data_IF_965045243481
#
_entry.id   IF_965045243481
#
_cell.length_a   1.000
_cell.length_b   1.000
_cell.length_c   1.000
_cell.angle_alpha   90.00
_cell.angle_beta   90.00
_cell.angle_gamma   90.00
#
_symmetry.space_group_name_H-M   'P 1'
#
loop_
_entity.id
_entity.type
_entity.pdbx_description
1 polymer ?
#
# COMPACT_ATOMS: atom_id res chain seq x y z
N UNK A 1 2.68 0.66 -31.67
CA UNK A 1 4.05 0.22 -31.91
C UNK A 1 4.83 0.30 -32.63
N UNK A 2 5.79 1.30 -32.85
CA UNK A 2 6.92 1.16 -33.73
C UNK A 2 7.83 0.14 -33.39
N UNK A 3 8.09 -0.47 -34.05
CA UNK A 3 8.99 -1.70 -34.36
C UNK A 3 9.85 -1.61 -34.72
N UNK A 4 10.47 -0.34 -35.14
CA UNK A 4 11.88 -0.05 -36.33
C UNK A 4 12.54 0.99 -35.76
N UNK A 5 12.77 1.38 -34.47
CA UNK A 5 14.14 2.21 -34.10
C UNK A 5 15.92 1.92 -34.56
N UNK A 6 16.24 2.42 -35.88
CA UNK A 6 17.60 1.99 -36.05
C UNK A 6 18.70 1.70 -35.19
N UNK A 7 18.31 2.55 -33.64
CA UNK A 7 19.33 2.22 -32.80
C UNK A 7 19.58 0.79 -32.54
N UNK A 8 18.13 -0.09 -32.98
CA UNK A 8 18.05 -1.76 -32.42
C UNK A 8 19.04 -2.58 -33.75
N UNK A 9 18.81 -2.20 -34.77
CA UNK A 9 19.40 -2.84 -35.84
C UNK A 9 20.61 -2.95 -35.85
N UNK A 10 21.83 -1.91 -35.05
CA UNK A 10 22.90 -1.85 -35.12
C UNK A 10 23.20 -3.20 -33.72
N UNK A 11 22.53 -3.41 -33.28
CA UNK A 11 23.04 -4.98 -32.02
C UNK A 11 22.49 -5.69 -32.33
N UNK A 12 22.13 -5.77 -33.98
CA UNK A 12 21.54 -7.60 -34.59
C UNK A 12 22.84 -7.45 -35.30
N UNK A 13 23.98 -8.78 -34.72
CA UNK A 13 24.60 -9.11 -35.04
C UNK A 13 24.63 -11.14 -35.32
N UNK A 14 24.04 -11.84 -36.42
CA UNK A 14 23.84 -13.12 -36.54
C UNK A 14 24.81 -13.62 -35.62
N UNK A 15 24.40 -14.24 -34.43
CA UNK A 15 24.57 -15.39 -33.57
C UNK A 15 25.93 -16.42 -34.18
N UNK A 16 27.18 -16.22 -33.58
CA UNK A 16 28.28 -17.27 -34.62
C UNK A 16 27.99 -18.66 -35.12
N UNK A 17 28.09 -19.40 -36.15
CA UNK A 17 27.17 -20.88 -36.02
C UNK A 17 27.72 -21.48 -35.43
N UNK A 18 29.00 -21.36 -34.12
CA UNK A 18 29.77 -22.18 -33.18
C UNK A 18 28.81 -22.38 -32.35
N UNK A 19 27.89 -21.64 -31.48
CA UNK A 19 26.71 -21.41 -31.28
C UNK A 19 25.47 -21.90 -31.09
N UNK A 20 25.24 -22.53 -32.67
CA UNK A 20 24.78 -23.37 -33.06
C UNK A 20 24.33 -25.02 -32.88
N UNK A 21 25.75 -25.24 -32.78
CA UNK A 21 26.04 -27.02 -33.18
C UNK A 21 25.73 -27.64 -32.14
N UNK A 22 24.62 -28.67 -32.62
CA UNK A 22 24.00 -29.35 -31.24
C UNK A 22 25.46 -30.51 -30.95
N UNK A 23 24.93 -30.38 -29.83
CA UNK A 23 25.92 -31.80 -28.92
C UNK A 23 25.45 -31.71 -27.62
N UNK A 24 24.17 -32.05 -27.66
CA UNK A 24 23.35 -32.39 -27.03
C UNK A 24 23.31 -34.67 -26.96
N UNK A 25 24.52 -34.67 -26.73
CA UNK A 25 24.76 -35.67 -26.62
C UNK A 25 25.84 -35.50 -25.09
N UNK A 26 25.09 -35.75 -23.78
CA UNK A 26 26.02 -36.15 -22.47
C UNK A 26 25.30 -37.15 -21.72
N UNK A 27 25.68 -38.25 -21.77
CA UNK A 27 25.16 -39.52 -20.94
C UNK A 27 25.28 -39.55 -19.63
N UNK A 28 23.87 -38.86 -18.94
CA UNK A 28 23.89 -38.99 -17.10
C UNK A 28 24.83 -40.09 -16.79
N UNK A 29 25.99 -39.89 -16.09
CA UNK A 29 26.63 -40.96 -15.28
C UNK A 29 26.94 -39.83 -13.77
N UNK A 30 26.16 -40.56 -12.65
CA UNK A 30 26.60 -39.75 -11.41
C UNK A 30 27.41 -38.96 -11.35
N UNK A 31 28.01 -37.71 -10.84
CA UNK A 31 29.20 -37.00 -10.56
C UNK A 31 29.06 -35.42 -10.97
N UNK A 32 28.42 -34.74 -10.26
CA UNK A 32 27.86 -33.41 -10.37
C UNK A 32 29.36 -32.37 -10.69
N UNK A 33 30.64 -33.01 -10.34
CA UNK A 33 31.44 -31.84 -10.29
C UNK A 33 32.59 -31.73 -11.59
N UNK A 34 31.98 -33.44 -12.39
CA UNK A 34 33.22 -33.27 -13.66
C UNK A 34 32.48 -33.16 -14.86
N UNK A 35 31.34 -33.03 -15.31
CA UNK A 35 30.41 -32.07 -16.30
C UNK A 35 30.45 -31.04 -16.33
N UNK A 36 30.67 -29.68 -15.26
CA UNK A 36 31.08 -28.47 -15.29
C UNK A 36 32.46 -27.81 -15.81
N UNK A 37 33.50 -29.19 -15.21
CA UNK A 37 34.95 -28.96 -15.50
C UNK A 37 34.74 -29.36 -16.97
N UNK A 38 34.14 -30.14 -17.69
CA UNK A 38 34.41 -30.70 -19.30
C UNK A 38 33.63 -29.78 -19.51
N UNK A 39 32.64 -28.92 -19.61
CA UNK A 39 32.14 -27.92 -20.51
C UNK A 39 32.73 -26.70 -20.33
N UNK A 40 33.31 -26.21 -19.16
CA UNK A 40 34.12 -25.19 -18.69
C UNK A 40 35.69 -25.07 -20.01
N UNK A 41 36.41 -26.48 -19.84
CA UNK A 41 37.58 -27.20 -20.41
C UNK A 41 37.51 -26.67 -22.07
N UNK A 42 35.69 -27.33 -22.42
CA UNK A 42 35.40 -27.02 -23.80
C UNK A 42 35.59 -25.58 -24.77
N UNK A 43 34.70 -24.85 -23.17
CA UNK A 43 34.53 -23.19 -23.58
C UNK A 43 35.82 -23.05 -23.84
N UNK A 44 36.74 -23.11 -22.96
CA UNK A 44 37.89 -22.21 -23.02
C UNK A 44 39.25 -22.66 -23.96
N UNK A 45 39.16 -24.30 -24.67
CA UNK A 45 40.19 -24.77 -25.75
C UNK A 45 39.56 -24.21 -27.41
N UNK A 46 38.02 -23.89 -26.89
CA UNK A 46 37.44 -23.51 -28.07
C UNK A 46 37.42 -21.76 -28.38
N UNK A 47 37.98 -21.05 -27.25
CA UNK A 47 38.58 -19.76 -27.75
C UNK A 47 40.16 -20.30 -27.46
N UNK A 48 40.49 -18.75 -28.51
CA UNK A 48 42.36 -18.75 -29.06
C UNK A 48 43.07 -18.72 -28.13
N UNK A 49 42.52 -18.93 -26.79
CA UNK A 49 44.55 -19.20 -25.81
C UNK A 49 44.39 -20.27 -25.11
N UNK A 50 44.85 -20.98 -25.74
CA UNK A 50 45.57 -22.49 -25.44
C UNK A 50 47.02 -22.29 -24.94
N UNK A 51 46.94 -21.59 -23.63
CA UNK A 51 48.23 -21.74 -23.01
C UNK A 51 48.30 -22.74 -21.50
N UNK A 52 49.54 -23.00 -21.09
CA UNK A 52 49.14 -23.92 -20.11
C UNK A 52 49.06 -23.48 -18.60
N UNK A 53 48.54 -22.17 -18.84
CA UNK A 53 48.32 -22.13 -16.52
C UNK A 53 47.14 -21.37 -16.54
N UNK A 54 45.93 -22.01 -17.27
CA UNK A 54 44.64 -21.91 -18.15
C UNK A 54 44.00 -23.02 -16.62
N UNK A 55 45.11 -23.77 -15.84
CA UNK A 55 44.27 -25.04 -14.82
C UNK A 55 44.04 -24.33 -13.64
N UNK A 56 44.97 -23.80 -13.32
CA UNK A 56 44.51 -23.10 -11.76
C UNK A 56 43.96 -21.92 -11.87
N UNK A 57 43.10 -21.11 -12.70
CA UNK A 57 42.51 -20.45 -12.86
C UNK A 57 40.36 -21.18 -12.54
N UNK A 58 40.71 -22.31 -13.40
CA UNK A 58 39.56 -22.67 -13.67
C UNK A 58 39.29 -23.46 -11.84
N UNK A 59 40.01 -23.78 -11.15
CA UNK A 59 39.62 -24.24 -10.21
C UNK A 59 39.45 -23.43 -9.10
N UNK A 60 40.08 -22.22 -9.07
CA UNK A 60 39.51 -20.72 -8.66
C UNK A 60 37.95 -20.26 -8.98
N UNK A 61 37.56 -20.37 -10.20
CA UNK A 61 36.62 -20.59 -10.36
C UNK A 61 35.18 -21.13 -10.26
N UNK A 62 35.42 -22.66 -10.15
CA UNK A 62 34.28 -23.74 -9.65
C UNK A 62 34.43 -23.34 -7.91
N UNK A 63 35.08 -22.55 -7.26
CA UNK A 63 34.94 -22.12 -5.93
C UNK A 63 33.75 -20.75 -5.59
N UNK A 64 33.54 -20.33 -7.51
CA UNK A 64 32.86 -19.40 -6.94
C UNK A 64 31.64 -18.68 -7.68
N UNK A 65 31.14 -20.77 -8.19
CA UNK A 65 29.73 -20.47 -9.14
C UNK A 65 28.84 -20.41 -7.50
N UNK A 66 27.38 -19.57 -8.06
CA UNK A 66 26.12 -19.76 -7.36
C UNK A 66 25.07 -20.30 -7.87
N UNK A 67 24.90 -21.79 -7.62
CA UNK A 67 23.64 -22.36 -7.82
C UNK A 67 22.78 -21.53 -8.02
N UNK A 68 22.06 -21.58 -9.02
CA UNK A 68 20.44 -21.10 -9.44
C UNK A 68 19.58 -21.71 -9.01
N UNK A 69 19.46 -23.08 -8.66
CA UNK A 69 18.29 -23.61 -8.37
C UNK A 69 17.47 -23.45 -7.18
N UNK A 70 16.45 -23.24 -7.34
CA UNK A 70 15.37 -22.80 -5.92
C UNK A 70 15.30 -24.29 -4.88
N UNK A 71 15.85 -23.84 -3.96
CA UNK A 71 15.71 -25.01 -3.10
C UNK A 71 14.80 -24.52 -2.27
N UNK A 72 13.53 -25.02 -2.63
CA UNK A 72 12.06 -26.03 -2.08
C UNK A 72 12.14 -25.87 0.08
N UNK A 73 13.71 -26.01 0.27
CA UNK A 73 13.43 -26.28 1.60
C UNK A 73 13.61 -24.52 2.29
N UNK A 74 14.07 -23.10 1.63
CA UNK A 74 13.80 -21.90 2.25
C UNK A 74 12.45 -21.72 2.62
N UNK A 75 11.32 -22.20 1.73
CA UNK A 75 9.90 -21.50 1.67
C UNK A 75 9.81 -21.75 3.48
N UNK A 76 9.84 -22.42 4.28
CA UNK A 76 9.75 -22.53 5.93
C UNK A 76 9.89 -21.66 6.76
N UNK A 77 11.16 -21.03 6.85
CA UNK A 77 11.88 -20.09 7.04
C UNK A 77 11.17 -18.77 6.76
N UNK A 78 10.91 -18.61 5.45
CA UNK A 78 10.30 -17.12 5.08
C UNK A 78 8.88 -17.61 5.47
N UNK A 79 8.05 -18.41 5.22
CA UNK A 79 6.81 -18.57 5.92
C UNK A 79 6.63 -18.19 7.30
N UNK A 80 7.35 -18.83 8.15
CA UNK A 80 7.85 -18.62 9.66
C UNK A 80 7.59 -16.87 9.55
N UNK A 81 9.15 -16.35 9.16
CA UNK A 81 9.23 -15.34 9.62
C UNK A 81 7.99 -14.38 8.99
N UNK A 82 7.01 -14.87 8.20
CA UNK A 82 5.85 -14.03 7.58
C UNK A 82 4.72 -13.87 8.75
N UNK A 83 4.64 -14.98 9.29
CA UNK A 83 3.51 -15.40 10.51
C UNK A 83 3.85 -14.85 11.42
N UNK A 84 5.30 -14.33 11.97
CA UNK A 84 6.16 -13.92 13.14
C UNK A 84 5.59 -11.99 12.76
N UNK A 85 6.14 -12.26 11.80
CA UNK A 85 5.81 -10.21 11.16
C UNK A 85 3.96 -10.07 10.91
N UNK A 86 3.30 -11.30 11.06
CA UNK A 86 1.80 -10.81 11.05
C UNK A 86 1.23 -10.69 12.41
N UNK A 87 1.93 -11.53 13.75
CA UNK A 87 2.14 -11.47 14.96
C UNK A 87 2.26 -10.20 15.41
N UNK A 88 3.46 -9.95 15.12
CA UNK A 88 4.35 -8.55 15.50
C UNK A 88 3.80 -7.34 15.51
N UNK A 89 2.60 -7.06 14.20
CA UNK A 89 2.16 -6.20 14.23
C UNK A 89 1.37 -5.82 15.56
N UNK A 90 1.02 -6.93 16.36
CA UNK A 90 0.37 -6.81 18.14
C UNK A 90 0.81 -5.56 18.87
N UNK A 91 1.73 -4.44 18.43
CA UNK A 91 2.17 -3.27 19.34
C UNK A 91 1.64 -2.38 19.20
N UNK A 92 1.48 -1.41 17.83
CA UNK A 92 0.46 -0.17 17.24
C UNK A 92 -0.71 -0.20 17.58
N UNK A 93 -1.50 -1.82 17.43
CA UNK A 93 -2.81 -2.13 17.50
C UNK A 93 -3.96 -2.14 18.96
N UNK A 94 -2.75 -1.78 19.56
CA UNK A 94 -3.03 -2.34 21.24
C UNK A 94 -3.63 -1.09 21.90
N UNK A 95 -3.40 0.59 22.01
CA UNK A 95 -4.16 0.98 22.49
C UNK A 95 -5.09 1.89 21.87
N UNK A 96 -5.75 1.73 20.33
CA UNK A 96 -6.43 1.96 19.62
C UNK A 96 -7.09 1.25 18.36
N UNK A 97 -8.08 0.79 18.82
CA UNK A 97 -9.06 0.44 17.18
C UNK A 97 -8.03 0.70 16.03
N UNK A 98 -7.56 -0.33 14.87
CA UNK A 98 -7.48 -0.27 13.67
C UNK A 98 -8.72 0.37 13.42
N UNK A 99 -8.75 0.91 11.72
CA UNK A 99 -10.12 1.49 11.24
C UNK A 99 -10.90 -0.27 10.69
N UNK A 100 -9.97 -0.99 10.40
CA UNK A 100 -10.65 -2.53 9.94
C UNK A 100 -10.95 -2.94 11.39
N UNK A 101 -10.86 -2.96 12.08
CA UNK A 101 -12.07 -3.26 13.72
C UNK A 101 -13.14 -1.76 14.03
N UNK A 102 -12.83 -0.82 13.94
CA UNK A 102 -14.00 0.05 13.62
C UNK A 102 -14.86 -0.38 12.88
N UNK A 103 -14.92 -0.57 11.68
CA UNK A 103 -15.77 -1.03 10.68
C UNK A 103 -16.06 -2.42 11.10
N UNK A 104 -15.75 -3.54 11.70
CA UNK A 104 -16.06 -4.90 12.09
C UNK A 104 -17.46 -4.19 13.40
N UNK A 105 -17.10 -3.66 13.78
CA UNK A 105 -17.77 -3.79 15.14
C UNK A 105 -18.66 -2.26 15.21
N UNK A 106 -19.12 -1.69 14.13
CA UNK A 106 -19.66 -0.46 13.68
C UNK A 106 -19.46 0.67 15.04
N UNK A 107 -18.83 0.59 15.82
CA UNK A 107 -18.25 1.70 16.62
C UNK A 107 -18.09 3.28 16.06
N UNK A 108 -18.18 3.37 14.71
CA UNK A 108 -18.04 4.83 14.10
C UNK A 108 -19.55 5.01 13.55
N UNK A 109 -20.34 3.84 13.50
CA UNK A 109 -21.92 4.14 12.64
C UNK A 109 -22.37 4.38 13.92
N UNK A 110 -23.64 5.52 13.17
CA UNK A 110 -24.80 6.45 13.60
C UNK A 110 -26.01 5.21 13.75
N UNK A 111 -26.91 4.83 15.15
CA UNK A 111 -27.93 4.05 15.10
C UNK A 111 -29.09 4.32 13.99
N UNK A 112 -29.38 3.53 13.54
CA UNK A 112 -30.51 3.87 12.66
C UNK A 112 -31.70 4.48 13.38
N UNK A 113 -32.26 3.93 14.33
CA UNK A 113 -33.14 4.28 15.06
C UNK A 113 -32.87 5.81 15.66
N UNK A 114 -31.70 6.67 15.76
CA UNK A 114 -31.67 7.75 16.30
C UNK A 114 -31.54 8.43 14.88
N UNK A 115 -31.58 8.05 13.58
CA UNK A 115 -31.84 9.03 12.30
C UNK A 115 -33.16 9.67 12.10
N UNK A 116 -33.49 10.08 12.96
CA UNK A 116 -34.80 11.23 12.62
C UNK A 116 -34.32 12.69 12.71
N UNK A 117 -34.59 13.06 11.94
CA UNK A 117 -34.24 15.01 11.73
C UNK A 117 -34.87 15.00 13.06
N UNK A 118 -36.50 15.44 12.89
CA UNK A 118 -37.25 15.41 14.00
C UNK A 118 -36.77 15.77 15.37
N UNK A 119 -36.61 14.74 15.49
CA UNK A 119 -36.16 14.31 17.18
C UNK A 119 -34.92 15.13 17.62
N UNK A 120 -34.42 15.99 16.37
CA UNK A 120 -33.14 17.07 17.08
C UNK A 120 -33.53 18.09 16.52
N UNK A 121 -34.81 18.77 16.16
CA UNK A 121 -35.34 20.00 16.07
C UNK A 121 -35.30 20.68 17.21
N UNK A 122 -35.70 19.80 18.52
CA UNK A 122 -35.53 20.37 19.85
C UNK A 122 -34.36 20.91 20.27
N UNK A 123 -33.04 20.39 19.97
CA UNK A 123 -31.55 20.53 19.45
C UNK A 123 -31.32 21.93 19.49
N UNK A 124 -31.94 21.78 17.66
CA UNK A 124 -31.49 23.15 17.08
C UNK A 124 -32.20 24.29 18.10
N UNK A 125 -33.59 24.13 18.80
CA UNK A 125 -34.06 25.66 18.80
C UNK A 125 -33.00 25.95 20.42
N UNK A 126 -33.08 25.22 21.52
CA UNK A 126 -31.90 25.18 22.14
C UNK A 126 -30.26 25.74 21.78
N UNK A 127 -30.27 25.41 20.79
CA UNK A 127 -28.74 25.88 20.26
C UNK A 127 -29.12 27.28 19.25
N UNK A 128 -29.82 27.80 18.65
CA UNK A 128 -30.28 28.97 18.84
C UNK A 128 -30.48 30.29 19.99
N UNK A 129 -30.97 29.51 20.75
CA UNK A 129 -31.09 30.08 22.27
C UNK A 129 -30.02 30.35 22.86
N UNK A 130 -29.05 29.66 22.54
CA UNK A 130 -27.30 29.94 23.81
C UNK A 130 -26.52 30.45 22.57
N UNK A 131 -26.77 30.35 21.05
CA UNK A 131 -25.99 31.14 20.28
C UNK A 131 -26.53 32.73 20.41
N UNK A 132 -27.77 32.95 20.23
CA UNK A 132 -28.27 34.34 20.60
C UNK A 132 -27.62 34.83 21.84
N UNK A 133 -27.72 34.01 23.28
CA UNK A 133 -27.24 34.93 24.46
C UNK A 133 -25.38 34.73 24.27
N UNK A 134 -24.89 34.03 23.90
CA UNK A 134 -23.61 34.28 23.59
C UNK A 134 -22.80 35.27 22.91
N UNK A 135 -23.94 35.55 21.53
CA UNK A 135 -23.94 36.53 20.65
C UNK A 135 -24.01 38.12 21.60
N UNK A 136 -24.89 37.69 22.12
CA UNK A 136 -25.19 39.51 22.59
C UNK A 136 -24.90 40.01 24.00
N UNK A 137 -23.59 38.72 24.22
CA UNK A 137 -22.58 38.73 25.18
C UNK A 137 -21.61 39.27 24.66
N UNK A 138 -21.35 39.09 23.94
CA UNK A 138 -19.82 39.09 22.53
C UNK A 138 -20.23 40.69 21.80
N UNK A 139 -19.69 41.56 22.77
CA UNK A 139 -19.57 42.96 21.92
C UNK A 139 -18.67 42.75 20.38
N UNK A 140 -19.19 43.38 19.86
CA UNK A 140 -19.31 43.12 17.98
C UNK A 140 -18.10 42.89 17.91
N UNK A 141 -16.69 43.31 17.83
CA UNK A 141 -15.67 43.16 17.77
C UNK A 141 -14.50 41.38 18.14
N UNK A 142 -15.78 40.62 18.82
CA UNK A 142 -14.81 39.56 19.25
C UNK A 142 -15.79 38.28 19.16
N UNK A 143 -16.85 38.51 17.54
CA UNK A 143 -17.64 37.56 17.52
C UNK A 143 -17.10 36.17 16.84
N UNK A 144 -15.94 36.07 15.80
CA UNK A 144 -14.67 34.91 15.46
C UNK A 144 -15.04 34.36 16.68
N UNK A 145 -13.99 34.65 17.99
CA UNK A 145 -13.69 34.08 18.99
C UNK A 145 -15.00 33.18 19.71
N UNK A 146 -16.07 33.93 19.79
CA UNK A 146 -17.09 33.05 20.31
C UNK A 146 -17.12 32.42 19.17
N UNK A 147 -17.60 32.37 17.95
CA UNK A 147 -17.83 31.21 17.17
C UNK A 147 -16.74 30.43 17.09
N UNK A 148 -15.25 30.36 17.25
CA UNK A 148 -14.22 29.06 17.65
C UNK A 148 -14.58 28.58 18.90
N UNK A 149 -15.39 28.92 19.37
CA UNK A 149 -15.18 28.21 21.10
C UNK A 149 -16.56 27.61 21.29
N UNK A 150 -17.41 28.10 20.58
CA UNK A 150 -18.75 27.28 20.58
C UNK A 150 -19.27 26.07 20.53
N UNK A 151 -19.81 25.66 20.97
CA UNK A 151 -20.35 24.01 20.83
C UNK A 151 -21.52 24.39 19.36
N UNK A 152 -21.26 23.86 18.36
CA UNK A 152 -21.90 23.55 17.50
C UNK A 152 -22.90 22.19 17.38
N UNK A 153 -23.05 21.66 18.05
CA UNK A 153 -23.77 20.50 18.24
C UNK A 153 -25.53 20.72 18.09
N UNK A 154 -26.65 21.10 17.21
CA UNK A 154 -27.81 21.46 16.96
C UNK A 154 -27.66 22.80 16.08
N UNK A 155 -26.57 23.20 15.41
CA UNK A 155 -26.18 24.25 14.47
C UNK A 155 -26.74 23.35 13.03
N UNK A 156 -27.45 24.06 12.36
CA UNK A 156 -27.70 23.62 10.92
C UNK A 156 -26.03 24.34 10.57
N UNK A 157 -25.63 23.21 9.68
CA UNK A 157 -24.04 23.51 8.31
C UNK A 157 -24.54 23.26 6.89
N UNK A 158 -23.95 24.13 6.26
CA UNK A 158 -24.58 23.54 5.15
C UNK A 158 -23.04 23.44 4.01
N UNK A 159 -22.96 22.26 3.74
CA UNK A 159 -21.36 22.44 2.86
C UNK A 159 -21.34 23.00 1.84
N UNK A 160 -21.11 24.26 1.65
CA UNK A 160 -20.69 25.19 0.26
C UNK A 160 -20.01 24.58 -0.15
N UNK A 161 -18.27 24.54 -0.04
CA UNK A 161 -17.06 23.76 -0.78
C UNK A 161 -16.49 22.30 -0.23
N UNK A 162 -16.03 21.47 -1.09
CA UNK A 162 -15.41 20.12 -0.70
C UNK A 162 -14.71 19.87 -1.50
N UNK A 163 -13.23 19.61 -1.18
CA UNK A 163 -12.40 18.37 -2.31
C UNK A 163 -13.06 17.45 -2.77
N UNK A 164 -14.52 16.49 -2.13
CA UNK A 164 -14.98 15.31 -2.34
C UNK A 164 -16.11 16.12 -2.47
N UNK A 165 -16.74 16.35 -4.24
CA UNK A 165 -17.98 16.53 -4.81
C UNK A 165 -19.19 16.08 -4.53
N UNK A 166 -19.33 14.72 -3.55
CA UNK A 166 -20.47 14.43 -3.53
C UNK A 166 -20.61 14.95 -1.82
N UNK A 167 -20.34 15.69 -1.22
CA UNK A 167 -20.26 16.55 0.31
C UNK A 167 -20.47 18.07 -0.13
N UNK A 168 -20.56 18.52 -1.55
CA UNK A 168 -20.94 20.11 -1.93
C UNK A 168 -22.69 19.89 -1.62
N UNK A 169 -22.90 21.19 -0.90
CA UNK A 169 -24.18 21.30 -1.05
C UNK A 169 -25.10 20.10 0.26
N UNK A 170 -24.53 19.29 0.58
CA UNK A 170 -24.85 18.79 1.77
C UNK A 170 -25.81 19.87 2.74
N UNK A 171 -26.54 19.47 3.43
CA UNK A 171 -26.85 20.47 4.70
C UNK A 171 -28.21 20.02 5.41
N UNK A 172 -27.74 20.08 6.91
CA UNK A 172 -28.04 19.31 7.71
C UNK A 172 -27.51 19.79 9.54
N UNK A 173 -28.28 19.42 10.48
CA UNK A 173 -28.09 19.76 11.84
C UNK A 173 -26.92 18.31 12.31
N UNK A 174 -26.02 19.35 12.74
CA UNK A 174 -24.66 18.71 12.98
C UNK A 174 -25.06 18.49 14.35
N UNK A 175 -24.40 17.16 14.79
CA UNK A 175 -25.06 16.24 15.81
C UNK A 175 -24.31 15.05 16.24
N UNK A 176 -22.85 15.24 15.44
CA UNK A 176 -21.35 14.46 16.13
C UNK A 176 -20.36 15.59 15.74
N UNK A 177 -19.68 15.83 16.52
CA UNK A 177 -18.25 16.39 16.68
C UNK A 177 -17.36 15.24 17.22
N UNK A 178 -16.15 15.38 15.98
CA UNK A 178 -14.66 13.79 16.42
C UNK A 178 -13.30 15.34 15.86
N UNK A 179 -12.26 14.68 16.52
CA UNK A 179 -11.13 15.48 16.43
C UNK A 179 -11.09 15.88 15.07
N UNK A 180 -11.39 15.33 13.61
CA UNK A 180 -11.33 15.80 12.21
C UNK A 180 -12.49 15.38 11.20
N UNK A 181 -13.75 15.08 11.92
CA UNK A 181 -14.93 15.13 11.60
C UNK A 181 -16.14 15.71 12.33
N UNK A 182 -16.81 15.93 11.32
CA UNK A 182 -18.14 16.05 11.75
C UNK A 182 -19.19 15.66 11.45
N UNK A 183 -20.48 15.03 12.08
CA UNK A 183 -21.41 14.80 11.67
C UNK A 183 -22.91 15.26 11.24
N UNK A 184 -23.32 15.54 9.95
CA UNK A 184 -24.53 16.06 9.85
C UNK A 184 -26.02 15.12 9.67
N UNK A 185 -27.09 15.07 10.50
CA UNK A 185 -28.48 14.66 10.03
C UNK A 185 -29.33 15.16 8.96
N UNK A 186 -29.47 14.81 7.98
CA UNK A 186 -29.84 15.59 6.75
C UNK A 186 -31.86 15.47 7.01
N UNK A 187 -32.16 16.26 6.36
CA UNK A 187 -33.90 16.64 6.40
C UNK A 187 -34.46 15.12 5.77
N UNK A 188 -33.82 14.37 5.13
CA UNK A 188 -34.14 13.06 4.56
C UNK A 188 -33.85 11.89 5.29
N UNK A 189 -33.72 12.13 6.42
CA UNK A 189 -33.05 10.81 8.18
C UNK A 189 -31.79 10.51 7.95
N UNK A 190 -31.17 10.80 6.52
CA UNK A 190 -29.97 10.73 6.47
C UNK A 190 -28.35 10.92 7.30
N UNK A 191 -27.93 10.29 8.07
CA UNK A 191 -26.80 10.78 8.82
C UNK A 191 -25.55 10.57 7.85
N UNK A 192 -24.30 11.58 7.33
CA UNK A 192 -23.37 12.20 6.56
C UNK A 192 -22.27 12.12 7.51
#
# INVERSE_FOLDING_TARGET
FEANDPAYLKLYRPVHENLLGTHLQTCVKRGGGDTISVILHDILRSGDLADKDTEEEIDKIQDKYLALENPTSQRNAYNRARHKALHSSGKRSQKHMSMRQHRHCGSLDFPKKYQKYDLYLSMHEMWKEYIADLLKNGRQKNIEYFLLTADLHGAILAVVESKIKSFTGVQGIMIRETLNTFGILTSENRFR
#
